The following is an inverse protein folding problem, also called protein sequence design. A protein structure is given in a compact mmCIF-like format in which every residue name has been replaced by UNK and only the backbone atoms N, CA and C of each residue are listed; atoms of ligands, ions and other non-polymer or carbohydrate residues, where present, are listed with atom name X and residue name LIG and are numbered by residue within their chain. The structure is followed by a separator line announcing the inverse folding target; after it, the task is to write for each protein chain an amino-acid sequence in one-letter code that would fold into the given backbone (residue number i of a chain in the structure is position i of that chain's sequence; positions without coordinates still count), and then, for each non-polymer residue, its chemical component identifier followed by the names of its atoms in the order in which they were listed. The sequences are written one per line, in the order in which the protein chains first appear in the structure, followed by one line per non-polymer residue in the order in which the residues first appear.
data_IF_998930229358
#
_entry.id   IF_998930229358
#
_cell.length_a   1.000
_cell.length_b   1.000
_cell.length_c   1.000
_cell.angle_alpha   90.00
_cell.angle_beta   90.00
_cell.angle_gamma   90.00
#
_symmetry.space_group_name_H-M   'P 1'
#
loop_
_entity.id
_entity.type
_entity.pdbx_description
1 polymer ?
#
# COMPACT_ATOMS: atom_id res chain seq x y z
N UNK A 1 0.38 52.53 24.01
CA UNK A 1 -0.13 52.07 22.55
C UNK A 1 0.26 51.16 21.46
N UNK A 2 1.90 51.88 21.25
CA UNK A 2 2.71 51.09 20.60
C UNK A 2 3.42 49.58 20.88
N UNK A 3 3.43 49.46 22.15
CA UNK A 3 4.31 48.34 22.71
C UNK A 3 2.98 46.86 22.70
N UNK A 4 2.03 47.42 23.01
CA UNK A 4 0.85 46.08 22.78
C UNK A 4 1.03 45.51 21.50
N UNK A 5 0.52 46.64 20.26
CA UNK A 5 0.34 46.23 18.71
C UNK A 5 2.15 45.21 18.58
N UNK A 6 2.61 45.58 18.44
CA UNK A 6 4.38 44.60 18.85
C UNK A 6 4.29 43.69 19.39
N UNK A 7 3.79 42.97 20.65
CA UNK A 7 3.45 41.53 21.46
C UNK A 7 2.77 41.12 20.59
N UNK A 8 1.69 41.50 20.27
CA UNK A 8 0.30 40.68 19.20
C UNK A 8 0.82 40.18 18.06
N UNK A 9 1.92 41.00 17.52
CA UNK A 9 2.17 40.40 16.11
C UNK A 9 3.31 39.45 15.82
N UNK A 10 4.02 39.27 17.32
CA UNK A 10 5.08 38.48 17.97
C UNK A 10 3.91 37.34 18.29
N UNK A 11 3.42 37.32 19.03
CA UNK A 11 2.30 35.91 19.51
C UNK A 11 2.05 35.55 18.15
N UNK A 12 1.32 36.05 17.50
CA UNK A 12 0.54 36.35 16.31
C UNK A 12 1.63 35.24 15.54
N UNK A 13 2.69 35.67 15.39
CA UNK A 13 4.02 35.10 14.31
C UNK A 13 4.66 33.87 14.92
N UNK A 14 4.53 33.50 16.39
CA UNK A 14 5.01 32.42 17.07
C UNK A 14 3.80 31.33 16.44
N UNK A 15 2.18 31.80 16.63
CA UNK A 15 1.83 31.02 16.67
C UNK A 15 1.65 30.37 15.27
N UNK A 16 1.74 31.07 14.44
CA UNK A 16 1.84 30.73 12.70
C UNK A 16 3.11 29.88 12.54
N UNK A 17 4.43 30.21 12.83
CA UNK A 17 5.02 29.56 12.90
C UNK A 17 4.82 28.13 13.51
N UNK A 18 4.59 27.72 14.86
CA UNK A 18 4.14 26.48 15.48
C UNK A 18 3.14 25.63 14.69
N UNK A 19 2.31 26.08 13.62
CA UNK A 19 1.17 25.86 13.29
C UNK A 19 1.68 24.87 11.62
N UNK A 20 2.99 25.99 11.09
CA UNK A 20 3.67 25.29 9.72
C UNK A 20 4.02 24.66 10.12
N UNK A 21 5.03 24.66 11.46
CA UNK A 21 6.19 23.42 12.30
C UNK A 21 5.23 22.27 12.49
N UNK A 22 4.49 22.27 12.66
CA UNK A 22 3.27 20.66 12.81
C UNK A 22 2.98 20.08 11.55
N UNK A 23 2.77 20.98 10.35
CA UNK A 23 1.97 20.57 9.67
C UNK A 23 3.12 20.40 8.37
N UNK A 24 4.58 20.48 8.66
CA UNK A 24 5.68 20.13 7.82
C UNK A 24 5.82 18.57 8.46
N UNK A 25 5.56 18.25 9.47
CA UNK A 25 5.85 16.66 10.53
C UNK A 25 4.73 16.22 9.91
N UNK A 26 3.33 16.32 9.19
CA UNK A 26 2.79 15.30 8.51
C UNK A 26 3.07 14.48 7.93
N UNK A 27 2.61 13.14 8.04
CA UNK A 27 2.91 11.68 6.70
C UNK A 27 2.07 12.05 6.15
N UNK A 28 1.33 13.16 5.45
CA UNK A 28 0.51 13.28 4.44
C UNK A 28 1.13 14.64 3.90
N UNK A 29 0.61 14.53 2.83
CA UNK A 29 1.22 15.57 2.00
C UNK A 29 -0.03 16.97 1.97
N UNK A 30 0.69 17.97 2.24
CA UNK A 30 -0.74 18.88 2.66
C UNK A 30 -0.69 19.97 1.54
N UNK A 31 -1.32 20.71 0.86
CA UNK A 31 -1.73 21.67 0.37
C UNK A 31 -2.95 22.65 0.71
N UNK A 32 -2.87 24.43 0.66
CA UNK A 32 -3.79 25.14 0.71
C UNK A 32 -3.97 25.96 0.32
N UNK A 33 -5.41 26.13 -0.85
CA UNK A 33 -5.79 26.66 -1.92
C UNK A 33 -6.61 27.87 -1.48
N UNK A 34 -7.10 28.66 -2.20
CA UNK A 34 -8.11 29.57 -2.10
C UNK A 34 -9.45 28.89 -2.78
N UNK A 35 -10.42 29.15 -2.57
CA UNK A 35 -11.87 28.45 -3.44
C UNK A 35 -11.87 28.31 -4.64
N UNK A 36 -11.15 29.35 -5.65
CA UNK A 36 -10.52 29.33 -6.76
C UNK A 36 -9.31 28.51 -7.03
N UNK A 37 -8.78 27.72 -6.16
CA UNK A 37 -7.76 26.83 -6.53
C UNK A 37 -6.07 27.62 -6.33
N UNK A 38 -5.95 29.04 -5.92
CA UNK A 38 -4.54 29.63 -6.01
C UNK A 38 -4.14 29.00 -4.64
N UNK A 39 -3.06 28.03 -4.53
CA UNK A 39 -2.36 27.57 -3.88
C UNK A 39 -1.24 28.76 -2.84
N UNK A 40 -1.74 28.47 -1.85
CA UNK A 40 -0.97 29.74 -1.20
C UNK A 40 -0.30 29.20 0.22
N UNK A 41 0.42 28.19 0.01
CA UNK A 41 0.89 27.13 1.47
C UNK A 41 0.76 25.59 0.54
N UNK A 42 2.25 24.92 0.94
CA UNK A 42 2.34 23.71 1.29
C UNK A 42 3.44 23.12 1.94
N UNK A 43 3.25 21.94 2.49
CA UNK A 43 4.48 20.94 2.81
C UNK A 43 5.07 20.71 2.30
N UNK A 44 6.44 20.37 2.90
CA UNK A 44 7.65 19.86 2.14
C UNK A 44 7.60 18.66 1.29
N UNK A 45 6.99 17.73 1.80
CA UNK A 45 5.85 16.43 1.53
C UNK A 45 5.55 16.62 0.41
N UNK A 46 4.61 17.57 0.36
CA UNK A 46 3.94 17.59 -0.66
C UNK A 46 4.13 18.20 -1.95
N UNK A 47 5.87 19.14 -1.83
CA UNK A 47 6.48 19.29 -2.51
C UNK A 47 7.16 18.33 -3.29
N UNK A 48 7.85 17.16 -2.24
CA UNK A 48 8.10 15.51 -2.97
C UNK A 48 7.19 15.02 -3.56
N UNK A 49 5.90 14.81 -3.47
CA UNK A 49 5.64 13.64 -3.74
C UNK A 49 4.47 14.53 -5.02
N UNK A 50 3.73 15.46 -5.41
CA UNK A 50 3.19 15.76 -5.97
C UNK A 50 4.04 16.72 -6.79
N UNK A 51 5.20 17.39 -6.69
CA UNK A 51 6.03 17.81 -7.63
C UNK A 51 5.85 19.61 -7.95
N UNK A 52 5.39 19.89 -6.53
CA UNK A 52 5.09 21.29 -6.57
C UNK A 52 6.55 21.94 -5.74
N UNK A 53 6.82 23.14 -6.32
CA UNK A 53 7.57 24.44 -6.27
C UNK A 53 7.52 25.15 -5.16
N UNK A 54 7.94 25.35 -3.46
CA UNK A 54 7.49 26.28 -3.06
C UNK A 54 8.61 27.11 -2.70
N UNK A 55 8.65 28.26 -2.37
CA UNK A 55 7.17 29.37 -2.83
C UNK A 55 7.28 29.80 -4.25
N UNK A 56 8.05 29.34 -5.27
CA UNK A 56 7.63 29.68 -6.81
C UNK A 56 6.31 29.41 -7.33
N UNK A 57 5.66 28.58 -7.14
CA UNK A 57 4.02 28.08 -7.90
C UNK A 57 2.65 29.17 -6.47
N UNK A 58 3.38 29.83 -5.86
CA UNK A 58 2.67 30.69 -4.83
C UNK A 58 1.52 31.23 -5.47
N UNK A 59 0.21 31.76 -5.50
CA UNK A 59 -0.56 31.48 -6.23
C UNK A 59 -0.88 31.61 -7.48
N UNK A 60 -0.31 30.11 -8.13
CA UNK A 60 -0.49 29.38 -9.16
C UNK A 60 -1.49 28.79 -8.58
N UNK A 61 -2.72 28.13 -9.92
CA UNK A 61 -3.94 27.61 -9.72
C UNK A 61 -3.48 26.14 -9.58
N UNK A 62 -3.88 25.27 -8.74
CA UNK A 62 -3.61 23.77 -8.00
C UNK A 62 -3.87 22.80 -9.70
N UNK A 63 -5.05 23.41 -10.46
CA UNK A 63 -5.48 22.73 -11.67
C UNK A 63 -4.38 22.67 -13.21
N UNK A 64 -3.02 23.75 -12.48
CA UNK A 64 -2.43 23.78 -13.82
C UNK A 64 -0.91 22.80 -13.01
N UNK A 65 -0.88 22.71 -12.28
CA UNK A 65 0.63 22.04 -11.67
C UNK A 65 -0.05 20.36 -11.54
N UNK A 66 -1.51 20.17 -11.12
CA UNK A 66 -1.71 19.02 -11.46
C UNK A 66 -2.71 18.99 -12.24
N UNK A 67 -2.46 18.58 -13.65
CA UNK A 67 -2.93 18.32 -14.74
C UNK A 67 -3.55 16.41 -14.98
N UNK A 68 -4.19 16.33 -13.93
CA UNK A 68 -5.14 15.27 -14.28
C UNK A 68 -6.49 15.44 -14.71
N UNK A 69 -7.31 14.47 -15.72
CA UNK A 69 -8.82 15.03 -15.53
C UNK A 69 -9.48 14.81 -14.20
N UNK A 70 -9.36 13.49 -13.44
CA UNK A 70 -10.28 13.02 -12.64
C UNK A 70 -10.11 14.21 -11.22
N UNK A 71 -8.86 14.87 -11.24
CA UNK A 71 -8.45 15.79 -10.18
C UNK A 71 -9.11 17.03 -10.50
N UNK A 72 -9.37 17.23 -12.11
CA UNK A 72 -10.20 18.30 -12.02
C UNK A 72 -11.51 18.26 -11.76
N UNK A 73 -11.85 17.25 -12.32
CA UNK A 73 -13.30 16.97 -12.12
C UNK A 73 -14.36 16.94 -10.59
N UNK A 74 -13.01 16.37 -9.87
CA UNK A 74 -13.23 16.04 -8.53
C UNK A 74 -13.22 17.83 -8.07
N UNK A 75 -12.14 18.65 -8.35
CA UNK A 75 -12.37 19.83 -7.68
C UNK A 75 -13.58 20.72 -8.05
N UNK A 76 -13.81 20.21 -9.33
CA UNK A 76 -14.83 21.74 -10.08
C UNK A 76 -16.71 20.76 -9.49
N UNK A 77 -16.62 19.17 -9.01
CA UNK A 77 -17.85 18.73 -8.84
C UNK A 77 -17.95 19.55 -7.23
N UNK A 78 -17.17 19.58 -6.52
CA UNK A 78 -16.96 19.79 -4.90
C UNK A 78 -17.55 19.27 -4.30
N UNK A 79 -17.82 17.82 -4.35
CA UNK A 79 -18.48 16.46 -4.02
C UNK A 79 -17.19 16.20 -3.39
N UNK A 80 -16.95 16.80 -1.74
CA UNK A 80 -15.83 16.05 -1.42
C UNK A 80 -16.21 15.24 0.19
N UNK A 81 -17.38 14.42 -0.74
CA UNK A 81 -17.73 13.53 0.88
C UNK A 81 -16.86 11.86 0.66
N UNK A 82 -16.31 11.76 -0.44
CA UNK A 82 -15.62 10.85 -0.90
C UNK A 82 -13.95 11.40 -1.36
N UNK A 83 -13.18 10.88 -0.99
CA UNK A 83 -11.79 10.51 -1.78
C UNK A 83 -11.47 10.34 -2.59
N UNK A 84 -10.73 11.84 -3.97
CA UNK A 84 -10.44 11.41 -5.13
C UNK A 84 -8.80 10.22 -4.78
N UNK A 85 -8.94 8.86 -5.24
CA UNK A 85 -8.17 7.71 -5.67
C UNK A 85 -7.10 8.38 -7.15
N UNK A 86 -5.84 8.34 -6.84
CA UNK A 86 -5.00 9.07 -7.89
C UNK A 86 -3.71 8.44 -8.24
N UNK A 87 -3.98 7.92 -9.80
CA UNK A 87 -2.09 7.41 -10.05
C UNK A 87 -1.68 8.11 -10.62
N UNK A 88 -0.32 8.71 -9.77
CA UNK A 88 0.40 9.63 -10.44
C UNK A 88 1.33 8.71 -11.83
N UNK A 89 2.18 9.50 -12.96
CA UNK A 89 2.64 9.11 -14.01
C UNK A 89 4.33 8.37 -12.96
N UNK A 90 4.66 8.23 -12.22
CA UNK A 90 5.66 7.95 -11.09
C UNK A 90 4.92 6.45 -10.94
N UNK A 91 3.97 6.17 -11.07
CA UNK A 91 3.80 5.07 -10.45
C UNK A 91 3.20 5.02 -8.71
N UNK A 92 3.25 6.06 -8.02
CA UNK A 92 2.34 6.31 -6.77
C UNK A 92 0.88 6.25 -6.53
N UNK A 93 0.50 5.89 -5.89
CA UNK A 93 -1.05 5.82 -5.53
C UNK A 93 -1.38 6.91 -4.65
N UNK A 94 -1.96 7.95 -5.00
CA UNK A 94 -2.24 8.50 -3.75
C UNK A 94 -4.06 8.50 -3.29
N UNK A 95 -4.37 9.26 -2.23
CA UNK A 95 -5.31 8.86 -1.94
C UNK A 95 -5.74 10.80 -1.18
N UNK A 96 -6.57 11.67 -2.10
CA UNK A 96 -6.62 12.92 -2.30
C UNK A 96 -7.83 13.20 -1.42
N UNK A 97 -7.96 14.02 -0.08
CA UNK A 97 -9.33 14.58 0.72
C UNK A 97 -9.20 15.87 0.16
N UNK A 98 -10.01 17.00 0.18
CA UNK A 98 -9.99 18.00 0.20
C UNK A 98 -11.26 18.09 1.14
N UNK A 99 -10.91 19.10 2.04
CA UNK A 99 -11.72 20.12 3.15
C UNK A 99 -12.01 21.40 3.29
N UNK A 100 -13.11 22.16 3.64
CA UNK A 100 -13.33 23.42 3.67
C UNK A 100 -12.09 23.80 5.01
N UNK A 101 -11.37 24.77 4.51
CA UNK A 101 -10.87 25.01 6.03
C UNK A 101 -10.96 26.70 7.13
N UNK A 102 -11.24 27.30 5.92
CA UNK A 102 -12.22 28.79 6.55
C UNK A 102 -12.85 29.60 5.67
N UNK A 103 -13.39 30.59 5.31
CA UNK A 103 -14.27 31.23 4.70
C UNK A 103 -13.21 31.56 3.33
N UNK A 104 -13.79 30.62 2.33
CA UNK A 104 -13.15 30.83 1.03
C UNK A 104 -11.60 29.81 0.68
N UNK A 105 -11.93 28.96 1.58
CA UNK A 105 -9.68 27.99 1.40
C UNK A 105 -10.72 26.82 1.75
N UNK A 106 -9.76 25.91 1.10
CA UNK A 106 -9.68 24.83 0.76
C UNK A 106 -8.39 24.25 1.44
N UNK A 107 -8.11 23.41 2.60
CA UNK A 107 -7.30 22.17 2.90
C UNK A 107 -7.69 21.12 1.79
N UNK A 108 -6.27 21.02 1.30
CA UNK A 108 -6.42 19.46 0.39
C UNK A 108 -4.90 18.67 0.92
N UNK A 109 -4.93 17.22 1.61
CA UNK A 109 -4.41 16.14 1.84
C UNK A 109 -4.20 15.15 1.10
N UNK A 110 -3.26 15.02 0.47
CA UNK A 110 -2.82 13.88 -0.13
C UNK A 110 -2.10 12.78 0.68
N UNK A 111 -2.91 11.41 0.53
CA UNK A 111 -1.87 10.28 1.72
C UNK A 111 -1.21 9.55 0.10
N UNK A 112 0.18 9.32 0.62
CA UNK A 112 0.75 8.00 -0.39
C UNK A 112 -0.06 6.54 -0.08
N UNK A 113 -0.84 6.26 -0.68
CA UNK A 113 -1.25 4.62 -0.20
C UNK A 113 -0.56 3.44 -0.85
N UNK A 114 0.35 3.79 -2.18
CA UNK A 114 1.15 2.98 -2.92
C UNK A 114 1.44 1.52 -1.97
N UNK A 115 2.25 1.42 -0.89
CA UNK A 115 2.39 0.53 -0.38
C UNK A 115 1.09 -0.49 -0.14
N UNK A 116 0.23 -0.17 0.48
CA UNK A 116 -1.06 -0.31 1.12
C UNK A 116 -1.67 -1.03 -0.56
N UNK A 117 -1.68 -0.29 -1.78
CA UNK A 117 -2.37 -0.94 -2.89
C UNK A 117 -1.30 -2.25 -3.52
N UNK A 118 0.25 -2.08 -2.98
CA UNK A 118 0.87 -2.85 -3.55
C UNK A 118 0.83 -4.04 -2.86
N UNK A 119 0.61 -4.29 -1.74
CA UNK A 119 0.42 -4.87 -0.72
C UNK A 119 -1.20 -6.07 -1.52
N UNK A 120 -1.76 -5.21 -1.70
CA UNK A 120 -3.14 -6.25 -1.71
C UNK A 120 -3.40 -6.48 -3.13
N UNK A 121 -2.02 -5.96 -4.38
CA UNK A 121 -1.91 -6.77 -5.30
C UNK A 121 -1.10 -7.55 -5.31
N UNK A 122 -0.42 -7.99 -4.21
CA UNK A 122 1.02 -8.94 -4.09
C UNK A 122 -0.14 -10.09 -3.67
N UNK A 123 -1.34 -9.61 -2.38
CA UNK A 123 -2.54 -10.77 -1.89
C UNK A 123 -2.88 -11.44 -2.85
N UNK A 124 -3.61 -10.63 -3.85
CA UNK A 124 -4.33 -11.13 -4.56
C UNK A 124 -3.84 -12.11 -5.91
N UNK A 125 -2.66 -11.87 -5.99
CA UNK A 125 -1.64 -12.19 -6.89
C UNK A 125 -0.93 -14.03 -6.51
N UNK A 126 -0.51 -13.63 -5.00
CA UNK A 126 -0.37 -14.84 -4.42
C UNK A 126 -1.62 -15.71 -4.31
N UNK A 127 -3.15 -15.48 -3.98
CA UNK A 127 -4.30 -16.49 -3.65
C UNK A 127 -4.51 -16.66 -5.37
N UNK A 128 -4.39 -16.11 -6.41
CA UNK A 128 -4.67 -16.64 -7.88
C UNK A 128 -3.57 -17.66 -8.03
N UNK A 129 -2.46 -17.44 -7.94
CA UNK A 129 -1.37 -18.70 -8.04
C UNK A 129 -1.52 -19.55 -7.37
N UNK A 130 -1.69 -19.64 -5.72
CA UNK A 130 -2.14 -20.93 -4.84
C UNK A 130 -3.60 -21.55 -5.73
N UNK A 131 -4.63 -20.91 -5.94
CA UNK A 131 -6.05 -21.39 -6.81
C UNK A 131 -5.41 -21.90 -7.71
N UNK A 132 -4.77 -21.78 -8.90
CA UNK A 132 -4.02 -22.06 -10.45
C UNK A 132 -3.13 -23.50 -9.70
N UNK A 133 -2.21 -23.42 -8.82
CA UNK A 133 -1.44 -24.33 -8.46
C UNK A 133 -2.19 -25.66 -7.55
N UNK A 134 -3.38 -25.74 -7.12
CA UNK A 134 -4.30 -26.03 -6.52
C UNK A 134 -5.22 -26.95 -7.74
N UNK A 135 -5.46 -26.30 -8.29
CA UNK A 135 -6.67 -26.76 -9.31
C UNK A 135 -5.37 -27.86 -10.49
N UNK A 136 -4.46 -27.80 -10.68
CA UNK A 136 -3.37 -28.92 -11.74
C UNK A 136 -3.39 -30.55 -10.76
N UNK A 137 -3.33 -30.31 -9.29
CA UNK A 137 -2.98 -31.81 -9.03
C UNK A 137 -4.50 -31.94 -8.85
N UNK A 138 -5.19 -31.20 -8.29
CA UNK A 138 -6.84 -31.80 -8.07
C UNK A 138 -7.06 -32.44 -9.36
N UNK A 139 -6.95 -31.64 -10.44
CA UNK A 139 -7.60 -31.85 -12.08
C UNK A 139 -6.89 -33.67 -12.44
N UNK A 140 -5.85 -33.78 -11.56
CA UNK A 140 -4.70 -34.87 -12.25
C UNK A 140 -5.43 -36.41 -11.13
N UNK A 141 -5.67 -35.78 -9.93
CA UNK A 141 -6.58 -36.64 -8.87
C UNK A 141 -7.77 -37.68 -9.39
N UNK A 142 -8.73 -36.34 -9.66
CA UNK A 142 -9.99 -36.35 -10.25
C UNK A 142 -9.36 -37.53 -11.62
N UNK A 143 -8.99 -36.98 -12.46
CA UNK A 143 -8.79 -37.93 -13.99
C UNK A 143 -8.45 -39.54 -13.31
N UNK A 144 -7.78 -39.77 -12.57
CA UNK A 144 -7.33 -41.14 -12.02
C UNK A 144 -8.28 -41.58 -11.12
N UNK A 145 -9.43 -40.82 -10.40
CA UNK A 145 -10.35 -41.05 -10.03
C UNK A 145 -11.82 -41.65 -11.07
N UNK A 146 -11.51 -40.92 -12.08
CA UNK A 146 -12.26 -41.39 -13.49
C UNK A 146 -12.49 -42.38 -13.84
N UNK A 147 -10.82 -42.49 -14.37
CA UNK A 147 -9.98 -43.94 -14.71
C UNK A 147 -10.53 -45.04 -14.26
N UNK A 148 -10.55 -45.39 -12.81
CA UNK A 148 -10.70 -46.28 -11.61
C UNK A 148 -12.19 -46.93 -11.18
N UNK A 149 -12.55 -45.74 -11.84
CA UNK A 149 -14.68 -45.66 -11.53
C UNK A 149 -15.10 -46.57 -13.09
N UNK A 150 -14.58 -45.86 -13.77
CA UNK A 150 -14.78 -46.54 -15.34
C UNK A 150 -13.99 -47.92 -15.66
N UNK A 151 -12.80 -48.64 -15.24
CA UNK A 151 -12.67 -49.80 -14.84
C UNK A 151 -11.37 -49.68 -13.86
N UNK A 152 -11.80 -51.54 -13.52
CA UNK A 152 -10.38 -51.05 -12.08
C UNK A 152 -9.20 -51.39 -12.89
N UNK A 153 -8.38 -50.56 -12.21
CA UNK A 153 -6.75 -50.62 -12.04
C UNK A 153 -6.32 -51.50 -11.83
N UNK A 154 -5.31 -52.32 -12.17
CA UNK A 154 -4.48 -53.72 -12.22
C UNK A 154 -2.95 -53.44 -12.13
N UNK A 155 -2.36 -54.23 -11.20
CA UNK A 155 -0.79 -54.14 -11.32
C UNK A 155 -0.07 -53.02 -11.36
N UNK A 156 0.73 -52.63 -12.26
CA UNK A 156 1.75 -51.85 -12.10
C UNK A 156 1.15 -50.53 -12.85
N UNK A 157 -0.25 -50.68 -13.30
CA UNK A 157 -0.56 -49.31 -13.73
C UNK A 157 -1.28 -48.56 -12.23
N UNK A 158 -1.93 -49.49 -11.66
CA UNK A 158 -2.91 -49.04 -10.24
C UNK A 158 -2.16 -48.15 -9.38
N UNK A 159 -0.22 -49.30 -9.09
CA UNK A 159 0.59 -48.06 -8.17
C UNK A 159 1.00 -47.18 -8.53
N UNK A 160 0.90 -47.50 -9.67
CA UNK A 160 1.78 -45.82 -10.28
C UNK A 160 0.46 -44.88 -10.13
N UNK A 161 -0.33 -45.27 -10.66
CA UNK A 161 -2.07 -44.14 -10.05
C UNK A 161 -1.71 -43.59 -8.78
N UNK A 162 -1.56 -44.72 -7.86
CA UNK A 162 -1.81 -44.28 -6.60
C UNK A 162 -0.59 -43.66 -6.20
N UNK A 163 0.98 -43.81 -6.57
CA UNK A 163 1.91 -43.22 -6.33
C UNK A 163 1.77 -41.49 -6.69
N UNK A 164 1.36 -41.47 -7.93
CA UNK A 164 1.45 -39.75 -8.68
C UNK A 164 0.10 -39.07 -7.53
N UNK A 165 -1.29 -39.90 -7.46
CA UNK A 165 -2.14 -39.14 -6.47
C UNK A 165 -1.52 -38.84 -4.80
N UNK A 166 -0.78 -39.85 -4.24
CA UNK A 166 -0.34 -39.35 -3.23
C UNK A 166 0.44 -38.01 -3.25
N UNK A 167 1.73 -37.95 -4.43
CA UNK A 167 2.28 -37.24 -4.67
C UNK A 167 1.88 -35.68 -4.89
N UNK A 168 0.38 -35.73 -5.31
CA UNK A 168 -0.36 -34.59 -5.92
C UNK A 168 -1.10 -33.95 -4.45
N UNK A 169 -0.94 -35.30 -3.91
CA UNK A 169 -2.20 -34.72 -2.95
C UNK A 169 -1.10 -34.14 -1.42
N UNK A 170 0.43 -35.05 -1.09
CA UNK A 170 0.97 -34.06 -0.13
C UNK A 170 1.64 -32.84 -0.91
N UNK A 171 1.47 -33.01 -2.40
CA UNK A 171 2.31 -31.03 -2.86
C UNK A 171 1.08 -30.45 -2.43
N UNK A 172 0.02 -30.62 -2.38
CA UNK A 172 -1.31 -29.91 -2.23
C UNK A 172 -1.15 -29.62 -0.21
N UNK A 173 -0.86 -30.26 0.59
CA UNK A 173 -0.99 -30.41 1.58
C UNK A 173 0.64 -29.31 2.07
N UNK A 174 1.62 -29.18 1.42
CA UNK A 174 2.74 -28.30 1.56
C UNK A 174 2.16 -26.76 1.02
N UNK A 175 1.45 -26.68 -0.18
CA UNK A 175 0.72 -25.62 -0.69
C UNK A 175 0.09 -24.59 0.87
N UNK A 176 -0.97 -26.18 1.06
CA UNK A 176 -2.44 -25.22 2.44
C UNK A 176 -1.34 -24.65 3.48
N UNK A 177 -0.08 -25.63 3.63
CA UNK A 177 0.68 -25.37 5.25
C UNK A 177 1.62 -24.06 4.98
N UNK A 178 1.74 -23.53 3.50
CA UNK A 178 2.87 -22.34 2.88
C UNK A 178 1.65 -21.37 3.34
N UNK A 179 0.51 -21.20 3.23
CA UNK A 179 -0.64 -20.49 3.13
C UNK A 179 -0.95 -20.21 4.19
N UNK A 180 -1.26 -20.98 5.06
CA UNK A 180 -1.05 -20.99 6.82
C UNK A 180 -0.10 -20.53 7.54
N UNK A 181 0.97 -21.07 6.79
CA UNK A 181 2.22 -19.57 7.23
C UNK A 181 2.39 -17.92 6.75
N UNK A 182 2.22 -17.72 6.11
CA UNK A 182 2.16 -16.58 5.34
C UNK A 182 0.66 -15.57 6.38
N UNK A 183 -0.44 -16.37 6.29
CA UNK A 183 -1.42 -15.75 7.32
C UNK A 183 -1.29 -15.60 9.03
N UNK A 184 -0.31 -16.38 9.32
CA UNK A 184 0.28 -16.03 10.56
C UNK A 184 1.62 -14.99 10.87
N UNK A 185 1.98 -14.86 9.52
CA UNK A 185 2.92 -13.69 9.69
C UNK A 185 2.06 -12.38 9.26
N UNK A 186 1.19 -12.26 8.39
CA UNK A 186 0.78 -11.01 8.05
C UNK A 186 -0.19 -10.58 9.43
N UNK A 187 -0.70 -11.66 10.25
CA UNK A 187 -1.59 -11.30 11.39
C UNK A 187 -0.49 -11.41 12.76
N UNK A 188 0.56 -11.28 12.58
CA UNK A 188 1.69 -10.60 13.93
C UNK A 188 2.16 -9.17 13.84
N UNK A 189 1.87 -8.88 14.59
CA UNK A 189 2.72 -7.35 14.84
C UNK A 189 4.13 -7.49 14.61
N UNK A 190 4.24 -6.44 13.27
CA UNK A 190 5.62 -6.39 13.07
C UNK A 190 6.30 -6.03 14.34
N UNK A 191 6.78 -6.67 15.17
CA UNK A 191 8.02 -6.23 15.66
C UNK A 191 9.22 -6.49 15.11
N UNK A 192 9.86 -4.78 15.27
CA UNK A 192 10.75 -4.58 14.50
C UNK A 192 12.18 -5.48 15.61
N UNK A 193 12.37 -6.55 15.55
CA UNK A 193 13.63 -6.89 16.91
C UNK A 193 14.70 -6.79 16.35
N UNK A 194 15.46 -5.36 16.48
CA UNK A 194 16.68 -4.90 16.02
C UNK A 194 17.44 -5.16 16.66
N UNK A 195 18.06 -6.50 17.02
CA UNK A 195 18.83 -6.56 17.95
C UNK A 195 19.64 -6.95 16.97
N UNK A 196 21.26 -7.27 17.42
CA UNK A 196 22.40 -7.58 16.49
C UNK A 196 22.31 -9.21 17.07
N UNK A 197 22.41 -9.92 15.57
CA UNK A 197 22.29 -11.35 15.64
C UNK A 197 23.35 -11.10 14.55
N UNK A 198 24.46 -12.96 15.16
CA UNK A 198 25.77 -13.71 14.81
C UNK A 198 25.21 -14.27 13.63
N UNK A 199 25.36 -13.60 12.42
CA UNK A 199 25.00 -14.57 10.96
C UNK A 199 26.20 -15.30 10.74
N UNK A 200 27.14 -15.65 11.02
CA UNK A 200 27.77 -16.74 11.11
C UNK A 200 27.58 -18.49 11.85
N UNK A 201 26.84 -17.68 13.22
CA UNK A 201 26.25 -19.11 14.02
C UNK A 201 25.41 -19.27 13.28
N UNK A 202 24.50 -18.69 12.91
CA UNK A 202 23.11 -18.41 12.42
C UNK A 202 23.30 -19.83 11.10
N UNK A 203 24.35 -19.48 10.24
CA UNK A 203 24.76 -20.59 8.79
C UNK A 203 25.29 -21.78 9.63
N UNK A 204 25.88 -21.88 10.72
CA UNK A 204 26.39 -23.10 11.37
C UNK A 204 25.39 -23.83 11.34
N UNK A 205 24.42 -23.43 11.93
CA UNK A 205 23.25 -23.87 12.46
C UNK A 205 22.33 -24.66 11.30
N UNK A 206 21.94 -23.95 10.93
CA UNK A 206 21.21 -23.97 9.25
C UNK A 206 22.05 -24.95 8.60
N UNK A 207 23.19 -25.61 8.42
CA UNK A 207 24.05 -26.02 7.71
C UNK A 207 23.94 -27.14 8.26
N UNK A 208 24.12 -27.41 9.36
CA UNK A 208 23.68 -28.66 10.35
C UNK A 208 22.80 -29.49 9.96
N UNK A 209 21.49 -28.77 10.01
CA UNK A 209 20.02 -29.49 9.83
C UNK A 209 19.46 -29.29 8.23
N UNK A 210 20.42 -28.98 7.21
CA UNK A 210 20.20 -29.52 5.75
C UNK A 210 21.58 -30.59 5.42
N UNK A 211 22.24 -31.22 6.59
CA UNK A 211 22.74 -32.57 6.20
C UNK A 211 22.00 -33.74 6.82
N UNK A 212 20.91 -33.87 6.92
CA UNK A 212 20.65 -35.21 7.70
C UNK A 212 19.19 -34.88 6.83
#
# INVERSE_FOLDING_TARGET
MQLRNKKRRRELGNLIKRFRSGAESLPDAVVLTTEEGGIFWCNGLAQQILGLRWPEDNGQNILNLLRYPEFTQYLKTRDFSRPLNLVLNTGRHLEIRVMPYTHKQLLMVARDVTQMHQLEGARRNFFANVSHELRTPLTVLQGYLEMMNEQPLEGAVREKALHTMREQTQRMEGLVKQLLTLSKIEAAPTHLLNEKVDVPMMLRVVSARLRL
#
